data_IF_355927734189
#
_entry.id   IF_355927734189
#
_cell.length_a   1.000
_cell.length_b   1.000
_cell.length_c   1.000
_cell.angle_alpha   90.00
_cell.angle_beta   90.00
_cell.angle_gamma   90.00
#
_symmetry.space_group_name_H-M   'P 1'
#
loop_
_entity.id
_entity.type
_entity.pdbx_description
1 polymer ?
#
# COMPACT_ATOMS: atom_id res chain seq x y z
N UNK A 1 -43.10 52.22 30.29
CA UNK A 1 -43.73 50.45 30.79
C UNK A 1 -44.93 49.86 30.12
N UNK A 2 -45.08 49.45 29.51
CA UNK A 2 -46.04 48.84 28.40
C UNK A 2 -45.44 47.45 27.50
N UNK A 3 -45.65 46.43 27.99
CA UNK A 3 -46.69 45.26 27.26
C UNK A 3 -46.81 44.70 25.51
N UNK A 4 -46.61 43.38 26.43
CA UNK A 4 -47.26 42.09 25.55
C UNK A 4 -47.63 42.23 23.73
N UNK A 5 -46.38 41.40 23.20
CA UNK A 5 -47.35 40.17 22.36
C UNK A 5 -48.45 40.56 20.85
N UNK A 6 -47.62 39.66 20.37
CA UNK A 6 -48.01 39.21 18.94
C UNK A 6 -48.24 40.28 17.42
N UNK A 7 -47.03 39.21 16.53
CA UNK A 7 -47.27 38.85 14.96
C UNK A 7 -47.34 40.06 14.01
N UNK A 8 -46.84 40.11 13.26
CA UNK A 8 -46.86 39.88 11.79
C UNK A 8 -46.03 39.85 10.81
N UNK A 9 -45.76 38.64 10.29
CA UNK A 9 -45.72 38.39 8.67
C UNK A 9 -45.35 39.15 8.11
N UNK A 10 -43.87 38.47 7.01
CA UNK A 10 -43.66 38.62 5.91
C UNK A 10 -42.31 39.52 5.94
N UNK A 11 -40.98 38.53 5.79
CA UNK A 11 -40.40 38.96 4.01
C UNK A 11 -40.47 40.19 3.75
N UNK A 12 -38.88 40.81 3.69
CA UNK A 12 -38.66 41.49 2.48
C UNK A 12 -36.82 41.87 2.99
N UNK A 13 -35.92 41.00 2.35
CA UNK A 13 -35.13 41.23 1.72
C UNK A 13 -33.96 41.59 3.29
N UNK A 14 -32.92 40.39 3.01
CA UNK A 14 -31.65 40.58 2.71
C UNK A 14 -30.73 38.73 2.74
N UNK A 15 -30.99 38.39 1.40
CA UNK A 15 -29.76 37.24 0.69
C UNK A 15 -28.91 37.16 2.07
N UNK A 16 -28.30 36.37 2.79
CA UNK A 16 -28.11 34.96 2.12
C UNK A 16 -27.80 33.87 3.33
N UNK A 17 -28.67 32.81 3.57
CA UNK A 17 -28.79 31.48 3.54
C UNK A 17 -27.42 31.05 4.50
N UNK A 18 -28.88 30.24 5.55
CA UNK A 18 -28.54 29.61 6.57
C UNK A 18 -27.47 28.52 6.26
N UNK A 19 -26.36 27.92 6.86
CA UNK A 19 -26.99 26.29 7.89
C UNK A 19 -26.10 26.50 8.52
N UNK A 20 -26.63 25.96 10.06
CA UNK A 20 -25.74 25.07 10.97
C UNK A 20 -25.29 23.41 10.61
N UNK A 21 -24.45 23.14 11.73
CA UNK A 21 -24.67 21.49 11.48
C UNK A 21 -23.59 20.73 10.66
N UNK A 22 -22.35 20.23 11.16
CA UNK A 22 -22.00 19.14 12.72
C UNK A 22 -20.50 19.01 12.68
N UNK A 23 -20.18 18.84 13.86
CA UNK A 23 -18.81 18.15 13.95
C UNK A 23 -17.93 18.04 12.50
N UNK A 24 -16.87 18.50 13.37
CA UNK A 24 -15.29 18.28 12.43
C UNK A 24 -14.96 17.06 12.52
N UNK A 25 -15.34 16.25 11.17
CA UNK A 25 -15.26 15.26 10.68
C UNK A 25 -13.97 15.53 9.99
N UNK A 26 -12.89 15.33 9.94
CA UNK A 26 -11.60 15.51 9.35
C UNK A 26 -11.86 14.54 8.36
N UNK A 27 -12.88 15.27 7.08
CA UNK A 27 -13.09 14.20 5.74
C UNK A 27 -11.68 14.09 5.21
N UNK A 28 -11.11 13.10 5.80
CA UNK A 28 -10.07 12.04 5.11
C UNK A 28 -10.39 12.40 3.73
N UNK A 29 -8.90 12.86 3.05
CA UNK A 29 -8.86 13.56 1.47
C UNK A 29 -9.09 12.24 0.87
N UNK A 30 -10.03 11.88 -0.40
CA UNK A 30 -10.04 11.08 -1.07
C UNK A 30 -9.16 9.63 -1.01
N UNK A 31 -9.80 8.76 -0.14
CA UNK A 31 -8.88 7.61 -0.18
C UNK A 31 -8.23 7.74 -1.91
N UNK A 32 -6.83 8.04 -1.43
CA UNK A 32 -5.98 8.21 -3.05
C UNK A 32 -6.41 6.67 -3.82
N UNK A 33 -6.71 7.36 -5.09
CA UNK A 33 -6.57 6.19 -6.32
C UNK A 33 -5.10 5.30 -6.27
N UNK A 34 -4.42 5.42 -5.55
CA UNK A 34 -3.53 4.51 -4.78
C UNK A 34 -4.36 3.65 -4.15
N UNK A 35 -4.91 2.78 -4.25
CA UNK A 35 -5.43 1.74 -3.67
C UNK A 35 -4.40 0.64 -3.98
N UNK A 36 -3.58 1.23 -2.76
CA UNK A 36 -2.32 0.41 -2.35
C UNK A 36 -2.38 -0.87 -2.49
N UNK A 37 -2.15 -1.87 -3.88
CA UNK A 37 -2.90 -3.10 -3.75
C UNK A 37 -2.56 -3.83 -2.47
N UNK A 38 -3.52 -4.43 -1.93
CA UNK A 38 -4.05 -5.13 -0.58
C UNK A 38 -2.76 -6.20 -0.13
N UNK A 39 -1.65 -5.99 -0.22
CA UNK A 39 -1.04 -6.84 0.68
C UNK A 39 -0.49 -6.51 1.94
N UNK A 40 -1.35 -7.23 2.74
CA UNK A 40 -1.47 -6.86 4.44
C UNK A 40 0.00 -7.38 5.22
N UNK A 41 0.96 -6.99 3.83
CA UNK A 41 2.37 -7.66 4.54
C UNK A 41 2.96 -6.95 5.99
N UNK A 42 2.29 -5.64 6.43
CA UNK A 42 2.45 -5.10 7.48
C UNK A 42 1.32 -5.79 9.20
N UNK A 43 0.93 -6.70 8.34
CA UNK A 43 -0.13 -7.19 9.29
C UNK A 43 0.30 -8.65 10.08
N UNK A 44 1.75 -8.98 9.25
CA UNK A 44 2.01 -11.01 9.22
C UNK A 44 2.73 -10.02 10.66
N UNK A 45 2.23 -11.34 11.45
CA UNK A 45 3.00 -11.12 12.58
C UNK A 45 4.22 -12.16 12.67
N UNK A 46 4.19 -13.17 12.12
CA UNK A 46 5.47 -14.61 11.41
C UNK A 46 5.33 -14.21 10.04
N UNK A 47 6.89 -15.32 9.78
CA UNK A 47 6.83 -15.34 8.54
C UNK A 47 5.81 -16.49 8.03
N UNK A 48 5.07 -16.94 8.21
CA UNK A 48 4.18 -18.10 7.49
C UNK A 48 2.65 -16.88 7.28
N UNK A 49 2.13 -16.58 8.12
CA UNK A 49 1.27 -15.40 7.54
C UNK A 49 1.69 -14.91 6.52
N UNK A 50 3.39 -14.15 6.29
CA UNK A 50 3.92 -13.21 5.65
C UNK A 50 3.69 -14.16 4.25
N UNK A 51 4.15 -15.46 3.96
CA UNK A 51 3.69 -16.23 2.97
C UNK A 51 2.41 -16.57 2.48
N UNK A 52 1.37 -16.64 3.32
CA UNK A 52 0.00 -17.02 3.26
C UNK A 52 -0.24 -15.54 2.56
N UNK A 53 -0.39 -14.56 2.79
CA UNK A 53 -0.11 -13.15 1.92
C UNK A 53 0.33 -12.76 0.66
N UNK A 54 1.97 -13.11 0.66
CA UNK A 54 2.38 -13.10 -0.37
C UNK A 54 1.88 -14.37 -1.47
N UNK A 55 1.42 -15.39 -1.53
CA UNK A 55 0.69 -15.96 -2.47
C UNK A 55 -0.26 -16.18 -2.56
N UNK A 56 -1.50 -15.23 -1.69
CA UNK A 56 -2.81 -15.29 -2.37
C UNK A 56 -2.50 -14.02 -3.24
N UNK A 57 -1.91 -13.12 -2.52
CA UNK A 57 -1.14 -11.92 -3.77
C UNK A 57 -0.46 -12.15 -5.11
N UNK A 58 0.01 -13.35 -5.25
CA UNK A 58 0.03 -14.07 -6.17
C UNK A 58 -0.52 -14.63 -7.48
N UNK A 59 -1.74 -14.76 -6.96
CA UNK A 59 -2.86 -15.27 -7.33
C UNK A 59 -4.01 -13.91 -8.53
N UNK A 60 -3.48 -13.06 -7.95
CA UNK A 60 -4.19 -11.68 -8.11
C UNK A 60 -3.14 -11.11 -9.56
N UNK A 61 -4.17 -10.87 -10.67
CA UNK A 61 -3.93 -9.73 -11.51
C UNK A 61 -3.21 -8.57 -10.95
N UNK A 62 -2.53 -7.54 -11.07
CA UNK A 62 -1.53 -6.43 -10.95
C UNK A 62 -2.00 -5.69 -12.06
N UNK A 63 -2.27 -4.78 -11.82
CA UNK A 63 -2.78 -3.24 -12.55
C UNK A 63 -1.25 -2.66 -12.82
N UNK A 64 -1.15 -2.56 -14.36
CA UNK A 64 0.15 -1.78 -14.92
C UNK A 64 0.63 -0.79 -13.93
N UNK A 65 -0.39 0.31 -13.78
CA UNK A 65 -0.60 2.02 -12.64
C UNK A 65 -0.10 1.77 -11.28
N UNK A 66 -0.34 0.13 -10.96
CA UNK A 66 0.17 -0.53 -9.43
C UNK A 66 1.24 -1.23 -9.58
N UNK A 67 2.23 -1.70 -10.31
CA UNK A 67 3.23 -2.31 -10.17
C UNK A 67 4.28 -1.48 -8.81
N UNK A 68 4.93 -0.29 -9.84
CA UNK A 68 5.81 0.49 -8.98
C UNK A 68 5.59 0.46 -7.22
N UNK A 69 4.61 0.58 -6.97
CA UNK A 69 3.63 0.93 -5.94
C UNK A 69 3.78 -0.57 -5.07
N UNK A 70 3.50 -1.62 -5.37
CA UNK A 70 3.90 -3.20 -4.85
C UNK A 70 4.80 -3.29 -4.56
N UNK A 71 6.09 -2.84 -6.01
CA UNK A 71 7.44 -2.69 -5.86
C UNK A 71 8.12 -2.69 -4.30
N UNK A 72 7.48 -1.33 -4.03
CA UNK A 72 8.10 -0.40 -3.25
C UNK A 72 7.55 -1.17 -2.04
N UNK A 73 6.60 -1.52 -1.69
CA UNK A 73 5.75 -2.17 -0.78
C UNK A 73 6.65 -3.66 -0.50
N UNK A 74 6.78 -4.56 -1.53
CA UNK A 74 7.83 -5.89 -1.10
C UNK A 74 9.24 -5.35 -0.74
N UNK A 75 9.77 -4.42 -1.49
CA UNK A 75 10.78 -4.16 -1.25
C UNK A 75 11.39 -3.87 0.20
N UNK A 76 10.37 -2.88 1.14
CA UNK A 76 10.50 -2.48 2.31
C UNK A 76 10.14 -3.82 2.99
N UNK A 77 9.54 -4.79 2.87
CA UNK A 77 9.33 -5.77 3.92
C UNK A 77 10.34 -6.88 3.45
N UNK A 78 11.15 -6.75 2.50
CA UNK A 78 12.01 -7.67 1.60
C UNK A 78 13.63 -7.25 2.69
N UNK A 79 13.52 -5.65 3.07
CA UNK A 79 14.84 -5.31 3.66
C UNK A 79 14.66 -5.32 5.26
N UNK A 80 13.39 -5.91 6.10
CA UNK A 80 13.61 -5.94 7.48
C UNK A 80 13.01 -7.14 7.84
N UNK A 81 12.89 -8.28 7.14
CA UNK A 81 12.59 -9.32 6.60
C UNK A 81 13.60 -10.13 7.02
N UNK A 82 13.79 -11.49 8.37
CA UNK A 82 14.89 -12.37 8.29
C UNK A 82 14.99 -13.95 7.96
N UNK A 83 13.40 -13.99 7.65
CA UNK A 83 12.82 -15.74 7.12
C UNK A 83 13.43 -15.83 5.23
N UNK A 84 14.51 -16.71 5.39
CA UNK A 84 14.49 -16.72 4.12
C UNK A 84 13.41 -17.62 2.63
N UNK A 85 12.63 -18.03 3.10
CA UNK A 85 11.72 -18.06 2.41
C UNK A 85 10.57 -16.99 2.49
N UNK A 86 10.08 -16.62 2.97
CA UNK A 86 9.60 -14.98 2.91
C UNK A 86 10.17 -14.06 1.71
N UNK A 87 11.91 -13.64 2.05
CA UNK A 87 12.50 -13.25 0.94
C UNK A 87 12.55 -13.41 0.10
N UNK A 88 12.59 -15.08 -0.31
CA UNK A 88 13.05 -15.50 -1.56
C UNK A 88 11.37 -15.43 -2.53
N UNK A 89 10.32 -15.31 -1.92
CA UNK A 89 8.74 -15.13 -2.18
C UNK A 89 8.43 -14.45 -2.92
N UNK A 90 9.76 -13.34 -2.06
CA UNK A 90 8.97 -11.47 -2.37
C UNK A 90 10.50 -11.62 -3.67
N UNK A 91 11.01 -12.08 -3.54
CA UNK A 91 12.31 -12.43 -4.87
C UNK A 91 11.62 -12.52 -6.25
N UNK A 92 10.70 -13.72 -5.71
CA UNK A 92 10.32 -14.37 -7.07
C UNK A 92 8.93 -13.16 -7.98
N UNK A 93 8.28 -12.21 -6.90
CA UNK A 93 7.32 -11.87 -7.13
C UNK A 93 8.04 -10.55 -8.37
N UNK A 94 8.98 -9.90 -7.47
CA UNK A 94 9.39 -8.84 -8.30
C UNK A 94 9.56 -9.33 -9.63
N UNK A 95 10.83 -10.38 -9.84
CA UNK A 95 10.72 -10.74 -10.93
C UNK A 95 9.63 -10.94 -12.52
N UNK A 96 8.24 -11.65 -11.21
CA UNK A 96 7.35 -11.49 -12.21
C UNK A 96 6.53 -9.85 -12.48
N UNK A 97 6.36 -9.17 -11.64
CA UNK A 97 5.91 -7.54 -11.89
C UNK A 97 6.55 -7.06 -12.77
N UNK A 98 7.62 -7.45 -13.03
CA UNK A 98 8.14 -6.91 -14.60
C UNK A 98 8.10 -7.25 -15.78
N UNK A 99 7.13 -8.71 -15.68
CA UNK A 99 6.45 -8.70 -17.24
C UNK A 99 4.94 -8.49 -17.59
N UNK A 100 4.66 -7.64 -16.28
CA UNK A 100 3.52 -6.68 -16.48
C UNK A 100 3.55 -5.82 -17.87
N UNK A 101 2.55 -6.50 -18.45
CA UNK A 101 1.88 -6.30 -19.79
C UNK A 101 1.80 -4.34 -19.47
N UNK A 102 2.78 -3.58 -20.82
CA UNK A 102 2.41 -2.34 -20.66
C UNK A 102 3.22 -1.45 -19.23
N UNK A 103 3.88 -2.73 -18.76
CA UNK A 103 5.07 -1.80 -17.65
C UNK A 103 6.23 -1.92 -18.19
N UNK A 104 7.12 -0.40 -18.10
CA UNK A 104 8.38 -0.80 -18.31
C UNK A 104 8.95 -0.80 -16.74
N UNK A 105 9.91 -1.77 -17.24
CA UNK A 105 10.78 -1.97 -15.92
C UNK A 105 12.07 -1.24 -15.77
N UNK A 106 12.34 -0.35 -16.54
CA UNK A 106 13.43 0.63 -16.33
C UNK A 106 13.24 1.39 -15.09
N UNK A 107 12.27 1.59 -14.46
CA UNK A 107 12.09 2.59 -13.21
C UNK A 107 12.19 1.66 -11.76
N UNK A 108 12.20 0.32 -11.77
CA UNK A 108 12.57 -0.36 -10.65
C UNK A 108 13.58 -1.63 -10.68
N UNK A 109 15.15 -1.60 -11.94
CA UNK A 109 15.15 -2.82 -12.68
C UNK A 109 16.32 -2.29 -11.69
N UNK A 110 16.78 -1.09 -11.13
CA UNK A 110 18.47 -1.13 -10.36
C UNK A 110 17.86 -1.46 -9.21
N UNK A 111 16.43 -1.09 -8.23
CA UNK A 111 16.17 -1.55 -7.07
C UNK A 111 15.60 -2.76 -7.00
N UNK A 112 15.44 -3.82 -7.86
CA UNK A 112 15.27 -4.88 -7.74
C UNK A 112 17.08 -5.58 -7.86
N UNK A 113 17.34 -5.18 -8.84
CA UNK A 113 19.06 -6.03 -9.17
C UNK A 113 19.88 -5.54 -8.06
N UNK A 114 19.38 -4.91 -7.27
CA UNK A 114 20.24 -4.16 -6.52
C UNK A 114 20.32 -5.56 -5.15
N UNK A 115 18.52 -5.59 -4.94
CA UNK A 115 17.81 -6.77 -4.25
C UNK A 115 18.35 -7.79 -4.39
N UNK A 116 18.26 -8.46 -5.96
CA UNK A 116 18.91 -9.61 -6.24
C UNK A 116 20.26 -9.85 -5.66
N UNK A 117 20.97 -8.71 -5.72
CA UNK A 117 22.76 -9.41 -5.51
C UNK A 117 22.97 -9.18 -3.75
N UNK A 118 22.38 -8.70 -3.35
CA UNK A 118 22.26 -8.79 -1.86
C UNK A 118 21.92 -9.88 -1.45
N UNK A 119 20.68 -10.47 -2.02
CA UNK A 119 20.55 -12.07 -1.64
C UNK A 119 21.57 -12.88 -2.27
N UNK A 120 22.28 -13.30 -3.07
CA UNK A 120 23.27 -13.80 -3.51
C UNK A 120 24.62 -13.24 -2.62
N UNK A 121 25.05 -12.37 -2.60
CA UNK A 121 25.83 -12.27 -1.27
C UNK A 121 25.90 -12.57 -0.08
N UNK A 122 24.67 -12.80 0.52
CA UNK A 122 24.28 -13.35 1.74
C UNK A 122 24.15 -14.76 1.37
N UNK A 123 23.65 -15.38 0.27
CA UNK A 123 24.13 -16.85 0.23
C UNK A 123 25.15 -17.07 0.35
N UNK A 124 26.11 -16.40 -0.40
CA UNK A 124 27.38 -16.56 -0.50
C UNK A 124 28.47 -16.96 0.41
N UNK A 125 27.98 -16.56 1.81
CA UNK A 125 28.71 -16.79 2.96
C UNK A 125 28.12 -17.96 3.89
N UNK A 126 26.80 -18.12 3.35
CA UNK A 126 26.69 -19.75 4.30
C UNK A 126 28.00 -20.45 3.81
N UNK A 127 28.22 -21.16 4.86
CA UNK A 127 29.55 -22.53 4.76
C UNK A 127 28.03 -23.66 3.80
N UNK A 128 28.33 -24.29 2.67
CA UNK A 128 28.50 -24.94 2.34
C UNK A 128 28.75 -25.99 2.81
N UNK A 129 27.90 -26.57 3.31
CA UNK A 129 27.87 -28.00 4.34
C UNK A 129 28.73 -29.31 3.08
N UNK A 130 29.98 -29.44 3.43
CA UNK A 130 30.62 -29.92 2.60
C UNK A 130 30.09 -31.84 3.31
N UNK A 131 29.57 -32.57 2.58
CA UNK A 131 29.27 -33.85 2.80
C UNK A 131 30.57 -34.53 3.29
N UNK A 132 30.37 -34.93 3.99
CA UNK A 132 31.61 -36.39 4.54
C UNK A 132 30.93 -37.48 4.18
#
# INVERSE_FOLDING_TARGET
MAAHLKKRVYEEFSKVVQVEVPAKKLRLTKPSKSAALHIDLCKASNPTDALQYLLQFARKPVEVESVEGVVRILLEHYYKETDNSVRLKIASLLGLLTKTQGFSPDCVVDDVTNTLNNESERLSWLPTAHQG
#
